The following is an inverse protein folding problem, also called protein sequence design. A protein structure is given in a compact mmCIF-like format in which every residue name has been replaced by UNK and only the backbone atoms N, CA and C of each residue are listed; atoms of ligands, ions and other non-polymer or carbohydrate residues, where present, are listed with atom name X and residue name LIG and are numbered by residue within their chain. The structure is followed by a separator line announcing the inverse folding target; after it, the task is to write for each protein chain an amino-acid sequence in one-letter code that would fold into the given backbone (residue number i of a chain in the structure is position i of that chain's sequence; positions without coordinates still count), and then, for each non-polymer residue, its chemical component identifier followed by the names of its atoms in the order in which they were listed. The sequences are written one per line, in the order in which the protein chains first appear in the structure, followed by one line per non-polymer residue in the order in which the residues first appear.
data_IF_272804275341
#
_entry.id   IF_272804275341
#
_cell.length_a   1.000
_cell.length_b   1.000
_cell.length_c   1.000
_cell.angle_alpha   90.00
_cell.angle_beta   90.00
_cell.angle_gamma   90.00
#
_symmetry.space_group_name_H-M   'P 1'
#
loop_
_entity.id
_entity.type
_entity.pdbx_description
1 polymer ?
#
# COMPACT_ATOMS: atom_id res chain seq x y z
N UNK A 1 15.58 -18.82 -55.77
CA UNK A 1 15.87 -18.68 -54.80
C UNK A 1 15.14 -17.30 -53.71
N UNK A 2 13.75 -17.83 -53.33
CA UNK A 2 12.55 -16.74 -53.15
C UNK A 2 11.92 -17.75 -51.89
N UNK A 3 12.56 -18.62 -51.56
CA UNK A 3 11.75 -19.75 -50.27
C UNK A 3 12.41 -18.88 -49.12
N UNK A 4 13.83 -18.71 -49.09
CA UNK A 4 14.39 -18.57 -47.53
C UNK A 4 13.90 -16.82 -47.33
N UNK A 5 13.92 -16.08 -48.21
CA UNK A 5 13.55 -14.72 -47.85
C UNK A 5 12.07 -14.90 -47.18
N UNK A 6 10.68 -15.50 -47.84
CA UNK A 6 9.87 -16.06 -46.84
C UNK A 6 9.82 -16.47 -45.54
N UNK A 7 11.02 -17.34 -45.77
CA UNK A 7 11.23 -17.66 -43.81
C UNK A 7 11.55 -17.01 -42.77
N UNK A 8 12.23 -15.65 -43.72
CA UNK A 8 12.66 -14.36 -42.87
C UNK A 8 11.84 -13.95 -42.11
N UNK A 9 11.02 -13.68 -43.26
CA UNK A 9 9.63 -12.50 -42.89
C UNK A 9 8.86 -13.11 -41.91
N UNK A 10 8.17 -14.82 -41.86
CA UNK A 10 7.56 -15.09 -40.94
C UNK A 10 8.16 -14.92 -39.25
N UNK A 11 9.53 -15.62 -39.46
CA UNK A 11 10.44 -15.39 -37.78
C UNK A 11 10.23 -13.86 -37.38
N UNK A 12 10.08 -12.97 -38.33
CA UNK A 12 10.06 -11.26 -37.50
C UNK A 12 9.05 -10.40 -37.06
N UNK A 13 7.69 -11.76 -37.39
CA UNK A 13 6.19 -11.52 -36.64
C UNK A 13 6.05 -11.76 -35.63
N UNK A 14 7.00 -12.46 -35.10
CA UNK A 14 6.65 -13.63 -33.50
C UNK A 14 7.11 -13.02 -32.65
N UNK A 15 7.88 -11.89 -32.38
CA UNK A 15 8.01 -11.00 -31.78
C UNK A 15 7.11 -10.10 -31.03
N UNK A 16 6.14 -10.20 -31.38
CA UNK A 16 5.22 -8.80 -31.48
C UNK A 16 4.35 -9.29 -29.78
N UNK A 17 4.63 -10.15 -28.77
CA UNK A 17 4.21 -9.99 -27.34
C UNK A 17 4.63 -8.90 -26.90
N UNK A 18 3.97 -7.55 -26.91
CA UNK A 18 3.86 -6.27 -25.85
C UNK A 18 2.85 -6.67 -25.48
N UNK A 19 3.61 -7.19 -24.13
CA UNK A 19 2.28 -7.10 -22.61
C UNK A 19 2.37 -5.41 -22.61
N UNK A 20 1.04 -4.93 -23.08
CA UNK A 20 0.15 -4.34 -22.37
C UNK A 20 -0.70 -4.26 -21.12
N UNK A 21 1.12 -3.88 -20.28
CA UNK A 21 -0.08 -3.82 -18.88
C UNK A 21 -1.45 -3.10 -19.52
N UNK A 22 -2.37 -3.71 -18.89
CA UNK A 22 -3.11 -2.37 -18.78
C UNK A 22 -3.78 -1.54 -17.50
N UNK A 23 -3.58 -0.77 -17.19
CA UNK A 23 -4.01 -0.08 -15.79
C UNK A 23 -5.47 -0.16 -15.64
N UNK A 24 -5.65 -0.26 -14.08
CA UNK A 24 -7.23 -0.39 -13.77
C UNK A 24 -7.15 0.94 -12.56
N UNK A 25 -8.59 1.36 -12.41
CA UNK A 25 -8.79 2.34 -11.08
C UNK A 25 -9.66 1.71 -10.41
N UNK A 26 -9.17 1.59 -9.09
CA UNK A 26 -9.72 1.46 -8.18
C UNK A 26 -10.59 2.47 -7.28
N UNK A 27 -11.69 2.54 -7.08
CA UNK A 27 -12.22 3.24 -6.12
C UNK A 27 -13.00 2.95 -5.28
N UNK A 28 -12.99 4.07 -3.79
CA UNK A 28 -13.58 3.63 -2.97
C UNK A 28 -13.62 5.10 -1.40
N UNK A 29 -14.33 4.29 -0.57
CA UNK A 29 -14.57 5.19 0.51
C UNK A 29 -13.57 4.87 1.58
N UNK A 30 -13.38 4.69 2.72
CA UNK A 30 -12.83 5.07 3.71
C UNK A 30 -13.60 5.78 5.22
N UNK A 31 -14.30 4.44 6.39
CA UNK A 31 -15.15 5.44 6.97
C UNK A 31 -14.63 4.56 8.42
N UNK A 32 -14.91 5.43 9.21
CA UNK A 32 -14.60 4.68 10.76
C UNK A 32 -15.73 3.84 10.84
N UNK A 33 -15.16 2.76 11.43
CA UNK A 33 -15.84 0.95 11.94
C UNK A 33 -16.87 1.35 12.68
N UNK A 34 -16.76 2.11 13.69
CA UNK A 34 -17.69 2.53 15.05
C UNK A 34 -18.48 3.73 14.92
N UNK A 35 -18.18 4.98 13.94
CA UNK A 35 -19.43 6.24 13.87
C UNK A 35 -19.36 6.05 12.35
N UNK A 36 -19.04 5.04 11.71
CA UNK A 36 -19.56 5.76 10.26
C UNK A 36 -19.28 6.83 9.47
N UNK A 37 -18.30 7.49 10.12
CA UNK A 37 -17.88 8.79 9.63
C UNK A 37 -16.89 8.39 8.53
N UNK A 38 -16.76 9.43 7.48
CA UNK A 38 -15.64 9.34 6.83
C UNK A 38 -14.62 9.94 7.01
N UNK A 39 -13.49 9.17 6.66
CA UNK A 39 -12.19 9.41 7.03
C UNK A 39 -11.22 9.83 6.04
N UNK A 40 -10.56 11.27 6.24
CA UNK A 40 -9.94 12.38 5.36
C UNK A 40 -8.67 12.20 5.70
N UNK A 41 -7.58 12.13 4.60
CA UNK A 41 -6.15 11.87 5.12
C UNK A 41 -5.67 10.41 5.25
N UNK A 42 -6.36 9.30 4.69
CA UNK A 42 -6.32 7.90 4.82
C UNK A 42 -5.20 8.02 3.75
N UNK A 43 -3.85 6.88 4.04
CA UNK A 43 -3.20 6.55 3.13
C UNK A 43 -3.62 5.37 2.50
N UNK A 44 -3.76 5.16 1.09
CA UNK A 44 -4.15 4.12 0.23
C UNK A 44 -3.21 3.04 -0.37
N UNK A 45 -2.08 2.92 -0.16
CA UNK A 45 -1.04 2.33 -0.60
C UNK A 45 -1.09 0.93 -1.28
N UNK A 46 -1.16 0.69 -2.76
CA UNK A 46 -0.59 -0.50 -3.57
C UNK A 46 0.27 -1.51 -2.81
N UNK A 47 0.02 -2.77 -2.47
CA UNK A 47 1.28 -3.88 -1.81
C UNK A 47 2.23 -4.01 -2.53
N UNK A 48 3.53 -3.83 -2.39
CA UNK A 48 4.46 -3.87 -3.17
C UNK A 48 4.95 -2.58 -4.14
N UNK A 49 4.44 -2.21 -4.37
CA UNK A 49 4.49 -0.87 -4.69
C UNK A 49 4.83 0.90 -4.31
N UNK A 50 5.65 1.19 -4.26
CA UNK A 50 5.53 2.88 -4.18
C UNK A 50 4.56 3.58 -4.63
N UNK A 51 3.16 3.49 -4.97
CA UNK A 51 2.48 3.49 -5.57
C UNK A 51 0.98 3.83 -4.75
N UNK A 52 0.58 5.09 -3.94
CA UNK A 52 -0.65 5.55 -3.12
C UNK A 52 -1.14 6.73 -3.36
N UNK A 53 -2.64 7.07 -2.82
CA UNK A 53 -3.07 7.92 -2.52
C UNK A 53 -3.56 8.49 -1.10
N UNK A 54 -3.64 9.49 -1.22
CA UNK A 54 -4.64 10.06 -0.19
C UNK A 54 -6.50 9.85 0.05
N UNK A 55 -6.99 10.00 0.67
CA UNK A 55 -8.33 10.27 0.87
C UNK A 55 -8.60 11.65 1.17
N UNK A 56 -9.61 11.85 0.07
CA UNK A 56 -10.33 13.44 -0.07
C UNK A 56 -11.18 13.55 1.38
N UNK A 57 -11.36 15.25 1.26
CA UNK A 57 -12.53 15.44 2.25
C UNK A 57 -13.56 14.82 3.04
N UNK A 58 -13.78 13.88 2.04
CA UNK A 58 -15.47 13.15 1.83
C UNK A 58 -14.86 11.60 2.22
N UNK A 59 -13.68 11.49 2.29
CA UNK A 59 -12.97 9.84 2.54
C UNK A 59 -12.91 8.75 1.36
N UNK A 60 -13.29 9.91 0.20
CA UNK A 60 -13.12 9.16 -1.44
C UNK A 60 -11.43 8.82 -1.61
N UNK A 61 -11.35 7.55 -2.23
CA UNK A 61 -10.13 7.74 -2.50
C UNK A 61 -10.28 7.08 -4.45
N UNK A 62 -9.46 7.77 -5.37
CA UNK A 62 -9.41 6.62 -6.72
C UNK A 62 -7.63 6.56 -6.87
N UNK A 63 -7.47 5.46 -7.24
CA UNK A 63 -6.52 4.68 -7.17
C UNK A 63 -6.03 4.02 -8.63
N UNK A 64 -4.97 4.40 -8.85
CA UNK A 64 -4.18 3.40 -10.40
C UNK A 64 -3.41 2.17 -10.03
N UNK A 65 -3.22 1.13 -10.78
CA UNK A 65 -2.67 -0.11 -10.45
C UNK A 65 -2.79 -0.62 -11.43
N UNK A 66 -1.91 -1.48 -11.64
CA UNK A 66 -1.47 -2.25 -12.51
C UNK A 66 -2.39 -3.58 -12.54
N UNK A 67 -2.71 -4.55 -13.69
CA UNK A 67 -3.68 -5.68 -13.71
C UNK A 67 -2.52 -6.98 -12.97
N UNK A 68 -2.85 -7.11 -12.01
CA UNK A 68 -2.55 -8.18 -10.86
C UNK A 68 -2.16 -7.47 -9.58
N UNK A 69 -1.88 -6.52 -9.34
CA UNK A 69 -2.19 -5.98 -7.67
C UNK A 69 -3.36 -6.06 -7.10
N UNK A 70 -3.59 -7.20 -6.55
CA UNK A 70 -4.77 -7.63 -5.86
C UNK A 70 -4.90 -7.15 -3.98
N UNK A 71 -4.03 -6.25 -3.58
CA UNK A 71 -4.16 -5.96 -2.52
C UNK A 71 -3.68 -4.29 -2.20
N UNK A 72 -4.46 -3.84 -1.45
CA UNK A 72 -4.74 -2.15 -0.75
C UNK A 72 -3.65 -2.45 0.65
N UNK A 73 -3.11 -1.48 0.79
CA UNK A 73 -2.83 -1.34 2.38
C UNK A 73 -3.18 0.42 2.56
N UNK A 74 -3.94 0.18 3.67
CA UNK A 74 -5.31 1.41 4.48
C UNK A 74 -4.54 1.33 5.41
N UNK A 75 -3.61 2.75 5.95
CA UNK A 75 -3.08 3.34 6.62
C UNK A 75 -3.42 4.62 7.60
N UNK A 76 -3.97 5.11 8.71
CA UNK A 76 -4.57 6.34 9.22
C UNK A 76 -3.95 6.20 10.46
N UNK A 77 -3.33 7.28 11.18
CA UNK A 77 -2.89 7.63 12.69
C UNK A 77 -4.11 6.84 13.30
N UNK A 78 -4.06 6.71 14.60
CA UNK A 78 -4.64 5.75 15.60
C UNK A 78 -5.58 4.76 14.73
N UNK A 79 -5.56 4.10 13.71
CA UNK A 79 -6.13 3.18 13.09
C UNK A 79 -5.34 1.72 13.15
N UNK A 80 -6.13 0.77 12.86
CA UNK A 80 -5.59 -0.40 12.76
C UNK A 80 -5.25 -0.59 11.48
N UNK A 81 -3.77 -1.03 10.70
CA UNK A 81 -3.53 -1.06 9.34
C UNK A 81 -4.40 -2.05 8.42
N UNK A 82 -4.85 -2.12 7.90
CA UNK A 82 -5.78 -3.27 7.09
C UNK A 82 -5.36 -3.45 5.75
N UNK A 83 -5.29 -4.46 5.25
CA UNK A 83 -5.15 -4.68 4.12
C UNK A 83 -6.08 -5.88 3.40
N UNK A 84 -6.43 -5.24 2.54
CA UNK A 84 -7.73 -4.95 1.54
C UNK A 84 -7.40 -5.72 0.18
N UNK A 85 -8.28 -6.92 -0.01
CA UNK A 85 -8.26 -6.97 -1.58
C UNK A 85 -8.89 -6.20 -3.00
N UNK A 86 -8.51 -5.57 -4.19
CA UNK A 86 -9.01 -4.99 -4.72
C UNK A 86 -10.04 -5.35 -5.20
N UNK A 87 -11.39 -4.78 -5.44
CA UNK A 87 -12.36 -5.25 -6.13
C UNK A 87 -12.81 -4.52 -7.08
N UNK A 88 -13.16 -4.73 -8.19
CA UNK A 88 -13.63 -4.33 -9.59
C UNK A 88 -14.30 -3.39 -9.16
N UNK A 89 -15.72 -3.45 -8.30
CA UNK A 89 -16.85 -2.40 -8.01
C UNK A 89 -15.88 -1.31 -6.59
N UNK A 90 -16.82 -0.06 -6.89
CA UNK A 90 -16.68 0.98 -5.94
C UNK A 90 -16.64 0.21 -4.56
N UNK A 91 -15.33 0.06 -3.58
CA UNK A 91 -15.19 -0.56 -2.21
C UNK A 91 -15.69 0.41 -1.20
N UNK A 92 -16.15 -0.16 -0.23
CA UNK A 92 -16.28 0.36 1.42
C UNK A 92 -15.13 -0.19 2.12
N UNK A 93 -14.06 0.84 2.91
CA UNK A 93 -13.22 0.12 4.09
C UNK A 93 -13.36 0.74 5.07
N UNK A 94 -13.65 -0.34 5.94
CA UNK A 94 -14.02 0.43 7.75
C UNK A 94 -12.66 0.04 8.00
N UNK A 95 -12.05 1.07 8.83
CA UNK A 95 -11.14 1.20 9.80
C UNK A 95 -11.59 1.46 11.29
N UNK A 96 -11.17 -0.41 11.95
CA UNK A 96 -11.20 -0.02 13.12
C UNK A 96 -9.97 1.47 13.95
N UNK A 97 -10.60 1.81 14.69
CA UNK A 97 -9.77 2.35 15.73
C UNK A 97 -8.80 1.72 16.88
N UNK A 98 -7.88 1.76 16.82
CA UNK A 98 -7.21 1.42 18.06
C UNK A 98 -6.39 2.14 19.01
N UNK A 99 -6.91 2.00 19.83
CA UNK A 99 -5.84 3.03 20.69
C UNK A 99 -4.72 2.38 21.65
N UNK A 100 -3.80 3.92 21.41
CA UNK A 100 -2.22 3.28 22.26
C UNK A 100 -1.37 2.71 20.57
N UNK A 101 -1.74 3.12 19.39
CA UNK A 101 -1.17 3.08 18.13
C UNK A 101 -0.91 4.82 17.84
N UNK A 102 0.23 5.21 18.39
CA UNK A 102 1.38 6.38 17.85
C UNK A 102 2.09 6.24 16.96
N UNK A 103 1.77 6.80 15.40
CA UNK A 103 2.45 6.64 14.31
C UNK A 103 3.56 7.97 14.29
N UNK A 104 4.76 7.61 14.32
CA UNK A 104 5.39 8.66 14.14
C UNK A 104 5.85 8.58 12.55
N UNK A 105 5.50 10.13 12.04
CA UNK A 105 6.04 10.35 10.90
C UNK A 105 7.29 10.47 10.71
N UNK A 106 8.35 9.64 10.06
CA UNK A 106 9.81 10.30 9.92
C UNK A 106 9.90 10.63 8.03
N UNK A 107 10.08 11.87 7.69
CA UNK A 107 10.23 12.49 6.24
C UNK A 107 11.64 12.54 6.43
N UNK A 108 11.72 11.85 5.22
CA UNK A 108 13.34 12.14 4.44
C UNK A 108 13.33 13.05 3.30
N UNK A 109 14.35 14.16 3.56
CA UNK A 109 13.74 15.44 2.63
C UNK A 109 14.96 15.13 1.47
N UNK A 110 15.35 13.99 1.38
CA UNK A 110 16.27 13.94 0.52
C UNK A 110 15.51 12.78 -0.62
N UNK A 111 15.22 11.87 0.20
CA UNK A 111 14.30 10.50 -1.28
C UNK A 111 12.74 11.16 -1.36
N UNK A 112 12.23 12.17 -0.65
CA UNK A 112 10.92 12.15 0.30
C UNK A 112 10.25 11.40 0.23
N UNK A 113 10.70 10.03 0.60
CA UNK A 113 9.80 9.11 1.45
C UNK A 113 9.73 9.57 2.62
N UNK A 114 8.34 9.08 3.35
CA UNK A 114 7.97 8.95 4.47
C UNK A 114 7.88 7.85 5.20
N UNK A 115 8.28 7.80 6.25
CA UNK A 115 8.81 6.55 7.10
C UNK A 115 7.24 6.73 8.10
N UNK A 116 6.27 5.65 8.46
CA UNK A 116 5.25 5.66 9.06
C UNK A 116 5.97 4.35 10.39
N UNK A 117 6.61 4.72 11.59
CA UNK A 117 6.38 3.68 12.60
C UNK A 117 5.18 3.82 13.56
N UNK A 118 4.85 2.06 13.75
CA UNK A 118 3.66 1.92 14.88
C UNK A 118 4.89 2.13 16.18
N UNK A 119 4.64 2.80 17.34
CA UNK A 119 4.81 2.74 18.48
C UNK A 119 3.69 2.24 19.40
N UNK A 120 4.07 0.79 19.85
CA UNK A 120 2.79 0.48 20.70
C UNK A 120 3.36 1.17 22.27
N UNK A 121 2.16 1.81 22.69
CA UNK A 121 2.57 1.60 24.49
C UNK A 121 2.16 0.30 25.18
N UNK A 122 2.97 -0.14 25.82
CA UNK A 122 2.45 -1.48 27.24
C UNK A 122 2.01 -1.12 27.98
N UNK A 123 0.71 -1.05 28.26
CA UNK A 123 -0.14 -0.40 29.52
C UNK A 123 0.76 -1.50 30.73
N UNK A 124 1.58 -1.01 31.83
CA UNK A 124 1.58 -0.92 32.85
C UNK A 124 1.08 -0.24 33.97
N UNK A 125 0.28 -1.42 34.44
CA UNK A 125 -1.05 -0.35 35.33
C UNK A 125 0.17 0.06 36.47
N UNK A 126 0.95 1.07 36.59
CA UNK A 126 1.29 1.78 38.37
C UNK A 126 2.68 1.13 38.25
N UNK A 127 3.34 2.14 37.82
CA UNK A 127 5.08 2.47 38.35
C UNK A 127 5.50 3.26 37.15
N UNK A 128 5.63 4.14 37.42
CA UNK A 128 6.81 5.47 36.89
C UNK A 128 7.08 5.15 35.08
N UNK A 129 6.79 6.04 34.18
CA UNK A 129 6.99 6.20 32.91
C UNK A 129 8.55 6.03 32.25
N UNK A 130 8.45 4.58 32.36
CA UNK A 130 10.14 4.51 31.48
C UNK A 130 9.67 3.55 30.38
N UNK A 131 9.91 3.91 29.04
CA UNK A 131 9.67 3.55 27.66
C UNK A 131 10.43 2.34 27.87
N UNK A 132 9.16 1.53 27.66
CA UNK A 132 9.47 -0.30 27.55
C UNK A 132 10.22 -0.48 26.39
N UNK A 133 11.48 -0.64 26.31
CA UNK A 133 12.15 -0.70 25.64
C UNK A 133 12.87 0.09 24.52
N UNK A 134 13.83 0.70 24.19
CA UNK A 134 14.05 1.67 22.20
C UNK A 134 13.27 0.52 21.15
N UNK A 135 12.37 1.17 20.15
CA UNK A 135 12.07 1.11 19.55
C UNK A 135 13.01 0.07 18.55
N UNK A 136 11.93 -1.38 18.45
CA UNK A 136 12.71 -2.40 17.59
C UNK A 136 12.73 -1.68 16.17
N UNK A 137 13.67 -1.26 15.78
CA UNK A 137 13.96 -1.14 14.16
C UNK A 137 14.06 -2.82 13.55
N UNK A 138 13.10 -3.13 13.18
CA UNK A 138 13.16 -4.34 12.13
C UNK A 138 13.13 -4.10 11.28
N UNK A 139 15.14 -4.57 11.08
CA UNK A 139 15.99 -4.76 10.01
C UNK A 139 15.38 -5.36 8.73
N UNK A 140 14.50 -5.17 8.06
CA UNK A 140 14.35 -6.63 6.98
C UNK A 140 15.77 -6.78 5.99
N UNK A 141 16.84 -8.17 6.54
CA UNK A 141 18.15 -8.12 5.86
C UNK A 141 17.53 -9.07 4.20
N UNK A 142 17.58 -8.17 3.21
CA UNK A 142 17.71 -8.84 2.18
C UNK A 142 18.52 -9.82 1.23
N UNK A 143 19.48 -10.20 2.42
CA UNK A 143 20.34 -11.47 2.35
C UNK A 143 19.46 -12.67 3.09
N UNK A 144 18.54 -12.61 3.07
CA UNK A 144 17.94 -14.10 3.44
C UNK A 144 16.96 -14.32 2.20
N UNK A 145 17.05 -13.63 1.24
CA UNK A 145 16.15 -13.71 -0.09
C UNK A 145 17.27 -14.45 -1.33
N UNK A 146 18.84 -15.36 -1.23
CA UNK A 146 18.77 -15.70 -2.37
C UNK A 146 18.72 -16.96 -2.65
N UNK A 147 18.34 -17.22 -4.02
CA UNK A 147 17.72 -18.26 -4.52
C UNK A 147 18.89 -19.72 -4.30
#
# INVERSE_FOLDING_TARGET
MKWHTLSLIFIACTFQNSFAQAYKYATGIVVDAEYGTPLSGVHVLVQHANEGVVTDSNGVFTIELYIGEDTLVVRYPGFSTQQVPVQPDTMRIELVYEMGLDTIATFDPETYEETYQVVRYERSFGRTFHPAAPPQTEHWNTEDYSP
#
